data_IF_759176572607
#
_entry.id   IF_759176572607
#
_cell.length_a   1.000
_cell.length_b   1.000
_cell.length_c   1.000
_cell.angle_alpha   90.00
_cell.angle_beta   90.00
_cell.angle_gamma   90.00
#
_symmetry.space_group_name_H-M   'P 1'
#
loop_
_entity.id
_entity.type
_entity.pdbx_description
1 polymer ?
#
# COMPACT_ATOMS: atom_id res chain seq x y z
N UNK A 1 66.79 6.11 9.55
CA UNK A 1 66.15 6.71 8.18
C UNK A 1 65.16 5.68 7.71
N UNK A 2 63.93 5.88 8.14
CA UNK A 2 62.99 5.47 6.90
C UNK A 2 61.18 6.41 6.97
N UNK A 3 61.23 7.09 6.21
CA UNK A 3 59.86 8.11 5.94
C UNK A 3 58.69 7.48 5.94
N UNK A 4 57.86 6.70 6.66
CA UNK A 4 56.46 6.67 6.41
C UNK A 4 55.50 7.10 6.07
N UNK A 5 55.61 7.32 4.56
CA UNK A 5 54.64 8.02 3.84
C UNK A 5 53.38 8.08 4.04
N UNK A 6 52.38 9.20 4.64
CA UNK A 6 51.23 9.13 4.79
C UNK A 6 50.13 9.14 3.52
N UNK A 7 49.98 8.23 3.35
CA UNK A 7 48.64 8.80 1.98
C UNK A 7 47.69 8.75 2.75
N UNK A 8 47.50 9.90 1.95
CA UNK A 8 45.94 11.24 2.31
C UNK A 8 45.02 10.11 1.53
N UNK A 9 44.19 9.29 2.39
CA UNK A 9 43.12 8.63 1.72
C UNK A 9 42.20 9.99 1.90
N UNK A 10 41.27 10.25 0.83
CA UNK A 10 40.08 10.93 1.21
C UNK A 10 38.85 10.88 1.27
N UNK A 11 38.89 9.99 2.48
CA UNK A 11 37.90 9.19 2.85
C UNK A 11 36.34 10.25 2.88
N UNK A 12 35.83 10.08 2.08
CA UNK A 12 34.14 10.70 2.10
C UNK A 12 33.70 10.11 3.57
N UNK A 13 33.72 10.80 4.15
CA UNK A 13 33.95 10.28 5.88
C UNK A 13 32.49 9.39 6.17
N UNK A 14 31.82 8.85 7.35
CA UNK A 14 30.87 7.84 7.42
C UNK A 14 29.41 8.63 7.31
N UNK A 15 29.52 10.06 8.07
CA UNK A 15 28.36 10.37 7.83
C UNK A 15 27.88 11.05 6.61
N UNK A 16 28.77 11.03 5.66
CA UNK A 16 28.35 11.02 4.58
C UNK A 16 27.26 9.62 3.71
N UNK A 17 28.18 8.64 3.73
CA UNK A 17 27.67 7.43 3.29
C UNK A 17 26.12 7.41 4.68
N UNK A 18 26.04 7.98 5.87
CA UNK A 18 25.19 7.87 6.75
C UNK A 18 23.64 8.68 5.74
N UNK A 19 24.03 9.85 5.57
CA UNK A 19 23.13 11.06 5.16
C UNK A 19 22.91 10.49 3.70
N UNK A 20 23.24 9.91 2.86
CA UNK A 20 22.97 9.27 1.67
C UNK A 20 22.06 7.79 2.16
N UNK A 21 22.39 6.78 2.83
CA UNK A 21 21.31 5.63 3.03
C UNK A 21 19.97 6.17 3.70
N UNK A 22 20.17 6.78 4.84
CA UNK A 22 18.60 7.55 5.18
C UNK A 22 17.88 8.38 4.49
N UNK A 23 18.10 9.14 2.96
CA UNK A 23 17.83 9.66 2.31
C UNK A 23 17.22 8.64 1.43
N UNK A 24 17.80 7.77 0.78
CA UNK A 24 17.18 6.55 -0.33
C UNK A 24 16.37 5.72 0.60
N UNK A 25 16.35 5.12 1.98
CA UNK A 25 15.60 4.80 2.60
C UNK A 25 13.97 5.42 2.54
N UNK A 26 14.38 6.44 3.03
CA UNK A 26 12.96 7.42 3.09
C UNK A 26 12.25 7.76 1.82
N UNK A 27 13.17 8.11 0.10
CA UNK A 27 12.82 7.80 -0.89
C UNK A 27 12.34 6.23 -0.96
N UNK A 28 12.13 5.35 -0.77
CA UNK A 28 11.88 3.70 -1.28
C UNK A 28 10.71 4.07 -0.54
N UNK A 29 10.55 4.60 0.99
CA UNK A 29 9.51 4.51 1.54
C UNK A 29 8.12 5.25 0.87
N UNK A 30 8.13 6.82 0.65
CA UNK A 30 7.64 7.43 -0.13
C UNK A 30 6.81 6.85 -1.39
N UNK A 31 8.27 6.15 -2.14
CA UNK A 31 7.49 5.30 -3.46
C UNK A 31 6.47 4.10 -3.16
N UNK A 32 7.05 3.56 -2.02
CA UNK A 32 6.25 2.35 -1.53
C UNK A 32 4.98 2.71 -0.92
N UNK A 33 4.98 4.10 -0.69
CA UNK A 33 3.62 4.37 -0.82
C UNK A 33 2.81 4.56 -1.40
N UNK A 34 3.08 5.44 -2.55
CA UNK A 34 2.62 6.05 -3.70
C UNK A 34 2.62 4.44 -4.66
N UNK A 35 2.55 3.69 -4.59
CA UNK A 35 2.24 1.99 -5.62
C UNK A 35 1.70 1.71 -4.72
N UNK A 36 1.43 1.53 -3.62
CA UNK A 36 0.58 1.13 -2.31
C UNK A 36 -0.89 2.11 -3.43
N UNK A 37 -0.92 3.17 -2.99
CA UNK A 37 -1.69 4.07 -3.12
C UNK A 37 -2.44 4.19 -4.48
N UNK A 38 -1.44 4.00 -5.56
CA UNK A 38 -2.35 3.61 -7.16
C UNK A 38 -2.90 2.38 -6.92
N UNK A 39 -2.96 1.43 -6.51
CA UNK A 39 -3.57 0.05 -6.43
C UNK A 39 -5.07 0.07 -5.83
N UNK A 40 -5.34 1.00 -5.06
CA UNK A 40 -6.42 1.06 -4.44
C UNK A 40 -7.49 2.43 -5.11
N UNK A 41 -6.39 3.53 -5.28
CA UNK A 41 -7.67 4.79 -6.08
C UNK A 41 -8.21 4.62 -7.13
N UNK A 42 -7.23 3.89 -8.04
CA UNK A 42 -8.41 3.27 -9.50
C UNK A 42 -9.80 3.00 -9.56
N UNK A 43 -9.43 2.14 -8.81
CA UNK A 43 -10.59 1.20 -8.21
C UNK A 43 -12.04 1.69 -7.31
N UNK A 44 -10.85 2.35 -6.19
CA UNK A 44 -12.30 3.46 -5.32
C UNK A 44 -13.11 4.13 -5.74
N UNK A 45 -12.04 5.16 -6.83
CA UNK A 45 -12.61 6.11 -7.88
C UNK A 45 -14.13 5.38 -8.42
N UNK A 46 -13.58 4.60 -9.21
CA UNK A 46 -14.52 3.52 -10.26
C UNK A 46 -15.80 2.90 -9.38
N UNK A 47 -15.52 2.86 -8.27
CA UNK A 47 -16.51 2.15 -7.42
C UNK A 47 -17.62 3.57 -6.79
N UNK A 48 -17.26 4.86 -6.54
CA UNK A 48 -17.81 6.09 -6.20
C UNK A 48 -18.23 6.16 -7.49
N UNK A 49 -17.60 6.31 -8.84
CA UNK A 49 -18.48 6.72 -10.24
C UNK A 49 -19.57 5.56 -10.32
N UNK A 50 -19.53 4.16 -10.45
CA UNK A 50 -20.34 3.59 -10.52
C UNK A 50 -21.30 2.54 -9.48
N UNK A 51 -21.73 3.99 -8.44
CA UNK A 51 -21.84 2.60 -6.89
C UNK A 51 -23.54 1.36 -7.22
N UNK A 52 -24.05 2.08 -8.29
CA UNK A 52 -25.51 1.07 -8.53
C UNK A 52 -24.90 -0.27 -9.20
N UNK A 53 -23.73 -0.04 -10.23
CA UNK A 53 -22.97 -1.40 -10.68
C UNK A 53 -22.71 -1.27 -9.89
N UNK A 54 -22.07 -1.36 -9.19
CA UNK A 54 -20.99 -2.28 -7.19
C UNK A 54 -21.88 -2.31 -6.43
N UNK A 55 -23.20 -1.99 -6.30
CA UNK A 55 -24.24 -2.57 -5.63
C UNK A 55 -25.03 -3.26 -5.89
N UNK A 56 -25.21 -3.79 -7.26
CA UNK A 56 -25.53 -4.99 -8.09
C UNK A 56 -24.76 -6.22 -7.84
N UNK A 57 -23.58 -5.34 -8.53
CA UNK A 57 -22.42 -7.02 -8.08
C UNK A 57 -22.61 -7.46 -6.62
N UNK A 58 -22.49 -6.37 -5.62
CA UNK A 58 -22.65 -7.29 -3.83
C UNK A 58 -23.72 -7.44 -3.60
N UNK A 59 -25.15 -6.88 -4.44
CA UNK A 59 -26.00 -8.11 -4.50
C UNK A 59 -25.77 -9.58 -4.56
N UNK A 60 -25.34 -9.52 -5.27
CA UNK A 60 -25.01 -11.40 -6.21
C UNK A 60 -24.13 -12.16 -5.14
N UNK A 61 -23.17 -10.91 -4.63
CA UNK A 61 -22.24 -11.71 -3.52
C UNK A 61 -22.99 -12.05 -2.24
N UNK A 62 -24.17 -11.85 -1.81
CA UNK A 62 -25.50 -12.06 -1.08
C UNK A 62 -24.90 -11.16 0.25
N UNK A 63 -23.96 -10.11 -0.01
CA UNK A 63 -23.71 -9.29 1.31
C UNK A 63 -24.71 -8.24 1.52
N UNK A 64 -24.99 -8.07 2.90
CA UNK A 64 -26.39 -7.33 3.45
C UNK A 64 -25.87 -6.19 3.11
N UNK A 65 -27.16 -5.48 3.04
CA UNK A 65 -27.02 -4.07 2.63
C UNK A 65 -26.13 -3.18 1.99
N UNK A 66 -25.99 -3.83 0.28
CA UNK A 66 -25.59 -3.84 -0.53
C UNK A 66 -25.47 -2.45 -1.22
N UNK A 67 -25.96 -1.40 -1.00
CA UNK A 67 -25.79 -0.16 -1.71
C UNK A 67 -25.22 0.88 -0.53
N UNK A 68 -24.88 0.42 1.15
CA UNK A 68 -24.36 0.95 1.84
C UNK A 68 -23.29 0.44 2.10
N UNK A 69 -22.61 -0.86 1.55
CA UNK A 69 -21.56 -1.42 1.72
C UNK A 69 -20.64 -1.09 0.53
N UNK A 70 -21.59 -0.56 -1.05
CA UNK A 70 -20.76 0.08 -1.79
C UNK A 70 -20.12 1.12 -1.70
N UNK A 71 -20.81 2.22 -1.21
CA UNK A 71 -20.94 3.66 -0.81
C UNK A 71 -19.26 3.40 0.09
N UNK A 72 -19.75 2.43 1.09
CA UNK A 72 -18.52 2.52 2.46
C UNK A 72 -17.18 1.91 1.55
N UNK A 73 -17.73 0.90 0.97
CA UNK A 73 -15.93 -0.07 0.19
C UNK A 73 -15.17 1.55 -1.14
N UNK A 74 -16.07 1.89 -1.36
CA UNK A 74 -15.60 2.86 -2.67
C UNK A 74 -15.06 4.59 -1.35
N UNK A 75 -15.52 4.90 -0.28
CA UNK A 75 -14.95 5.93 0.45
C UNK A 75 -14.09 5.50 1.14
N UNK A 76 -13.79 4.00 1.64
CA UNK A 76 -12.39 3.34 1.98
C UNK A 76 -11.35 3.36 1.33
N UNK A 77 -11.69 2.90 -0.13
CA UNK A 77 -10.59 2.79 -1.21
C UNK A 77 -10.16 3.77 -1.69
N UNK A 78 -10.89 5.16 -1.22
CA UNK A 78 -10.50 6.22 -1.65
C UNK A 78 -9.86 7.24 -0.25
N UNK A 79 -9.97 7.12 0.98
CA UNK A 79 -9.89 7.73 1.82
C UNK A 79 -8.45 7.41 2.51
N UNK A 80 -8.01 5.46 2.47
CA UNK A 80 -7.17 5.05 2.94
C UNK A 80 -6.02 5.21 2.09
N UNK A 81 -5.49 5.00 0.51
CA UNK A 81 -4.30 5.51 -0.17
C UNK A 81 -4.49 6.55 -0.15
N UNK A 82 -4.96 8.00 0.07
CA UNK A 82 -5.11 9.39 0.42
C UNK A 82 -4.00 9.38 1.47
N UNK A 83 -4.45 8.64 2.99
CA UNK A 83 -4.42 9.03 4.52
C UNK A 83 -2.48 8.25 4.15
N UNK A 84 -2.36 7.34 3.11
CA UNK A 84 -1.15 6.73 3.39
C UNK A 84 -0.61 7.30 2.55
N UNK A 85 -0.44 8.24 1.25
CA UNK A 85 0.11 9.26 0.76
C UNK A 85 0.80 10.01 1.75
N UNK A 86 -0.40 10.65 2.45
CA UNK A 86 -0.08 11.41 3.25
C UNK A 86 0.76 11.47 4.41
N UNK A 87 0.78 10.11 4.58
CA UNK A 87 1.82 9.30 5.87
C UNK A 87 1.48 9.66 6.89
N UNK A 88 -0.02 10.16 7.19
CA UNK A 88 -0.06 10.94 8.97
C UNK A 88 -0.79 8.98 9.45
N UNK A 89 -0.54 8.46 10.36
CA UNK A 89 -1.01 7.63 11.53
C UNK A 89 -0.37 6.11 10.51
N UNK A 90 0.59 6.00 10.40
CA UNK A 90 1.04 4.49 9.35
C UNK A 90 0.93 3.46 9.64
N UNK A 91 0.79 3.10 10.80
CA UNK A 91 0.59 1.98 11.91
C UNK A 91 -1.19 1.69 11.79
N UNK A 92 -2.06 2.78 11.91
CA UNK A 92 -3.15 2.64 11.88
C UNK A 92 -3.85 2.19 10.66
N UNK A 93 -3.51 3.44 9.59
CA UNK A 93 -3.56 3.30 8.27
C UNK A 93 -2.99 1.78 7.65
N UNK A 94 -2.27 1.31 7.95
CA UNK A 94 -1.54 -0.39 7.63
C UNK A 94 -2.85 -0.98 7.88
N UNK A 95 -3.12 -1.18 9.30
CA UNK A 95 -3.90 -2.19 9.95
C UNK A 95 -5.23 -1.82 9.03
N UNK A 96 -5.78 -0.55 8.93
CA UNK A 96 -7.39 -0.52 8.37
C UNK A 96 -7.24 -0.93 6.56
N UNK A 97 -5.84 -0.39 5.45
CA UNK A 97 -5.57 -0.65 4.68
C UNK A 97 -5.42 -2.66 4.39
N UNK A 98 -4.94 -3.11 5.43
CA UNK A 98 -4.55 -4.63 5.06
C UNK A 98 -5.77 -5.20 5.63
N UNK A 99 -6.51 -4.72 6.50
CA UNK A 99 -8.06 -5.77 7.00
C UNK A 99 -9.00 -5.22 6.00
N UNK A 100 -9.06 -4.06 5.19
CA UNK A 100 -9.98 -3.89 4.07
C UNK A 100 -9.69 -5.22 2.96
N UNK A 101 -8.24 -4.79 2.46
CA UNK A 101 -8.32 -6.09 1.55
C UNK A 101 -8.19 -7.46 1.68
N UNK A 102 -7.99 -8.17 3.46
CA UNK A 102 -8.16 -9.06 3.19
C UNK A 102 -9.83 -9.54 3.68
N UNK A 103 -10.52 -8.65 3.77
CA UNK A 103 -12.42 -8.98 3.86
C UNK A 103 -12.59 -8.58 2.06
N UNK A 104 -11.86 -7.84 1.40
CA UNK A 104 -12.30 -7.41 0.05
C UNK A 104 -11.70 -9.09 -0.85
N UNK A 105 -10.51 -9.37 -0.25
CA UNK A 105 -10.17 -10.77 -1.11
C UNK A 105 -11.01 -11.91 -0.65
N UNK A 106 -11.57 -12.20 0.49
CA UNK A 106 -12.18 -13.36 1.16
C UNK A 106 -13.63 -13.58 0.85
N UNK A 107 -14.13 -12.17 0.26
CA UNK A 107 -15.49 -11.97 -0.27
C UNK A 107 -15.24 -11.72 -1.81
N UNK A 108 -14.20 -10.87 -2.50
CA UNK A 108 -15.26 -10.61 -3.65
C UNK A 108 -14.23 -11.37 -4.84
N UNK A 109 -13.14 -12.15 -4.17
CA UNK A 109 -11.89 -12.79 -5.38
C UNK A 109 -11.69 -14.13 -5.01
N UNK A 110 -12.88 -14.79 -4.28
CA UNK A 110 -12.77 -16.35 -4.32
C UNK A 110 -12.61 -16.67 -5.52
N UNK A 111 -10.83 -17.07 -6.19
CA UNK A 111 -11.12 -17.39 -7.40
C UNK A 111 -11.77 -18.75 -8.01
N UNK A 112 -11.54 -19.26 -6.40
CA UNK A 112 -12.09 -21.25 -6.56
C UNK A 112 -13.51 -21.14 -7.08
N UNK A 113 -14.06 -20.60 -6.63
CA UNK A 113 -15.67 -20.32 -6.92
C UNK A 113 -16.00 -20.41 -8.25
N UNK A 114 -15.29 -19.91 -9.48
CA UNK A 114 -15.72 -19.23 -10.31
C UNK A 114 -15.57 -21.11 -11.55
N UNK A 115 -16.09 -21.15 -12.30
CA UNK A 115 -16.23 -22.40 -13.45
C UNK A 115 -15.88 -22.14 -14.36
N UNK A 116 -16.06 -20.99 -15.20
CA UNK A 116 -15.29 -20.45 -16.66
C UNK A 116 -13.82 -20.02 -16.21
N UNK A 117 -12.96 -20.75 -17.08
CA UNK A 117 -11.72 -21.01 -16.49
C UNK A 117 -10.82 -18.88 -17.12
N UNK A 118 -11.49 -18.55 -17.88
CA UNK A 118 -10.87 -16.97 -17.99
C UNK A 118 -11.70 -16.18 -16.94
N UNK A 119 -12.61 -16.67 -16.46
CA UNK A 119 -13.23 -15.51 -15.15
C UNK A 119 -12.34 -16.22 -13.69
N UNK A 120 -12.06 -17.50 -14.00
CA UNK A 120 -11.09 -18.11 -12.34
C UNK A 120 -9.77 -17.63 -12.77
N UNK A 121 -9.02 -17.36 -14.14
CA UNK A 121 -7.81 -16.76 -14.17
C UNK A 121 -7.50 -15.33 -14.06
N UNK A 122 -8.90 -14.49 -14.01
CA UNK A 122 -9.11 -12.90 -13.56
C UNK A 122 -8.75 -12.68 -12.21
N UNK A 123 -9.56 -13.33 -11.73
CA UNK A 123 -10.19 -13.50 -10.31
C UNK A 123 -8.87 -13.94 -9.38
N UNK A 124 -8.55 -14.91 -10.12
CA UNK A 124 -6.96 -15.76 -9.63
C UNK A 124 -5.72 -14.23 -9.41
N UNK A 125 -5.95 -13.46 -10.56
CA UNK A 125 -4.78 -12.47 -10.72
C UNK A 125 -5.42 -11.35 -9.27
N UNK A 126 -6.39 -11.37 -9.09
CA UNK A 126 -7.04 -10.14 -8.60
C UNK A 126 -6.31 -10.75 -6.68
N UNK A 127 -7.00 -11.59 -6.29
CA UNK A 127 -6.73 -12.33 -5.50
C UNK A 127 -4.98 -12.53 -4.87
N UNK A 128 -4.12 -12.60 -5.85
CA UNK A 128 -2.59 -12.44 -5.87
C UNK A 128 -2.27 -11.41 -5.47
N UNK A 129 -2.71 -10.35 -6.71
CA UNK A 129 -2.11 -9.28 -6.27
C UNK A 129 -2.55 -8.44 -4.58
N UNK A 130 -3.87 -8.74 -4.22
CA UNK A 130 -4.34 -8.35 -2.61
C UNK A 130 -3.56 -9.19 -1.76
N UNK A 131 -2.93 -10.43 -2.07
CA UNK A 131 -1.83 -10.65 -0.93
C UNK A 131 -0.64 -10.13 -1.27
N UNK A 132 -0.19 -9.70 -2.27
CA UNK A 132 0.93 -8.90 -2.63
C UNK A 132 0.45 -7.33 -1.78
N UNK A 133 -0.39 -6.49 -1.53
CA UNK A 133 -1.11 -5.84 -1.00
C UNK A 133 -0.95 -5.60 0.62
N UNK A 134 -1.77 -7.10 1.11
CA UNK A 134 -1.09 -7.25 2.28
C UNK A 134 -0.12 -7.27 3.26
N UNK A 135 0.77 -8.11 2.43
CA UNK A 135 2.42 -7.81 2.37
C UNK A 135 2.99 -6.53 2.25
N UNK A 136 2.27 -5.62 1.71
CA UNK A 136 3.08 -4.29 1.40
C UNK A 136 2.17 -3.83 2.50
N UNK A 137 1.21 -3.97 3.06
CA UNK A 137 0.75 -2.81 4.01
C UNK A 137 1.41 -3.47 5.59
N UNK A 138 2.00 -4.50 5.51
CA UNK A 138 2.72 -5.37 6.56
C UNK A 138 4.22 -4.59 6.96
N UNK A 139 5.16 -4.60 5.52
CA UNK A 139 6.05 -4.09 6.02
C UNK A 139 5.88 -2.12 6.24
N UNK A 140 4.57 -1.71 5.36
CA UNK A 140 4.60 -0.53 5.98
C UNK A 140 3.95 -0.06 7.66
N UNK A 141 3.19 -1.28 7.77
CA UNK A 141 3.24 -1.02 9.69
C UNK A 141 4.84 -1.00 10.13
N UNK A 142 5.34 -1.49 10.37
CA UNK A 142 6.83 -1.87 10.43
C UNK A 142 7.43 -0.76 10.18
N UNK A 143 7.74 -0.34 9.33
CA UNK A 143 9.03 0.55 8.31
C UNK A 143 8.13 1.92 9.01
N UNK A 144 6.68 2.15 8.64
CA UNK A 144 6.34 3.52 8.71
C UNK A 144 6.15 4.77 7.52
N UNK A 145 6.11 6.11 8.26
CA UNK A 145 5.73 6.32 7.06
C UNK A 145 7.02 7.77 5.72
N UNK A 146 8.11 7.44 7.49
CA UNK A 146 9.74 8.05 6.82
C UNK A 146 9.55 9.40 7.07
N UNK A 147 10.68 10.34 6.37
CA UNK A 147 10.52 11.41 6.53
C UNK A 147 9.89 12.52 5.48
N UNK A 148 9.49 11.69 4.20
CA UNK A 148 8.48 12.39 3.13
C UNK A 148 7.30 12.14 3.96
N UNK A 149 6.80 12.54 5.09
CA UNK A 149 5.61 12.43 5.50
C UNK A 149 5.22 13.75 6.29
N UNK A 150 3.53 13.89 6.50
CA UNK A 150 3.05 15.40 7.82
C UNK A 150 3.58 14.71 9.31
N UNK A 151 4.39 15.19 9.54
CA UNK A 151 4.89 15.27 10.34
C UNK A 151 6.29 14.35 10.90
N UNK A 152 6.81 14.01 9.91
CA UNK A 152 7.98 12.92 9.56
C UNK A 152 9.36 13.85 10.05
N UNK A 153 9.53 13.26 10.91
CA UNK A 153 11.28 13.52 11.87
C UNK A 153 12.21 12.12 11.23
N UNK A 154 13.11 13.07 10.30
CA UNK A 154 13.87 12.14 9.57
C UNK A 154 14.95 12.04 10.95
N UNK A 155 15.12 10.55 10.98
CA UNK A 155 15.81 9.56 12.00
C UNK A 155 16.98 10.00 12.33
N UNK A 156 17.15 11.16 13.36
CA UNK A 156 19.00 11.51 13.55
C UNK A 156 19.70 10.60 13.69
#
# INVERSE_FOLDING_TARGET
>A
MRARWQSGRAGTGPVIRICIMTFIDNLALLCGRILLAVLFLPAGVRKLMDLGGTAAYMTRMGVPAPDVMALVAGAVEVSLPILLLIGVFPRVVAVLAGGFVVVATLTAHRFWEFAEPAQQMMQQTQFLKNLGLIGGTMFYFVAGAGAFSVGGRARR
#
